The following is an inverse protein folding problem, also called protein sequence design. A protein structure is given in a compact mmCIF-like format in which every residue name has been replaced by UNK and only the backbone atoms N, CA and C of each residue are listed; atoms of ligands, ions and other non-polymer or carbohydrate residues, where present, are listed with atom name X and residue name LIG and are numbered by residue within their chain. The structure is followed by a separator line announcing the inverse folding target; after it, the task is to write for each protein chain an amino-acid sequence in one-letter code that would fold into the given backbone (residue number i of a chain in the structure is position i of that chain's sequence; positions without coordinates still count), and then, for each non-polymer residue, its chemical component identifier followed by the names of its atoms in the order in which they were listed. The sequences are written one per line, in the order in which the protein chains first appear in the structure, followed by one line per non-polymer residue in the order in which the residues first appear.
data_IF_042053712253
#
_entry.id   IF_042053712253
#
_cell.length_a   1.000
_cell.length_b   1.000
_cell.length_c   1.000
_cell.angle_alpha   90.00
_cell.angle_beta   90.00
_cell.angle_gamma   90.00
#
_symmetry.space_group_name_H-M   'P 1'
#
loop_
_entity.id
_entity.type
_entity.pdbx_description
1 polymer ?
#
# COMPACT_ATOMS: atom_id res chain seq x y z
N UNK A 1 -49.11 -29.91 7.51
CA UNK A 1 -48.60 -28.96 6.59
C UNK A 1 -47.27 -28.76 7.26
N UNK A 2 -45.89 -28.92 7.62
CA UNK A 2 -44.61 -28.36 8.22
C UNK A 2 -43.92 -27.53 7.64
N UNK A 3 -43.68 -26.32 8.81
CA UNK A 3 -43.00 -25.15 8.27
C UNK A 3 -41.66 -25.52 7.67
N UNK A 4 -41.18 -25.36 6.57
CA UNK A 4 -39.90 -25.11 6.40
C UNK A 4 -38.74 -24.44 7.33
N UNK A 5 -38.05 -24.55 7.98
CA UNK A 5 -36.78 -23.63 8.60
C UNK A 5 -36.08 -23.23 7.43
N UNK A 6 -36.62 -21.93 7.33
CA UNK A 6 -35.08 -21.76 6.53
C UNK A 6 -33.95 -20.68 7.19
N UNK A 7 -32.53 -21.45 7.26
CA UNK A 7 -31.36 -21.51 7.86
C UNK A 7 -31.32 -19.77 6.95
N UNK A 8 -30.99 -18.62 7.41
CA UNK A 8 -30.73 -17.34 6.95
C UNK A 8 -28.98 -17.81 6.74
N UNK A 9 -28.94 -17.65 5.26
CA UNK A 9 -27.46 -17.34 4.56
C UNK A 9 -26.71 -16.19 5.29
N UNK A 10 -25.81 -16.47 6.16
CA UNK A 10 -24.76 -15.76 6.52
C UNK A 10 -24.40 -14.90 5.41
N UNK A 11 -24.48 -13.82 4.84
CA UNK A 11 -23.61 -12.60 4.26
C UNK A 11 -21.95 -12.44 5.03
N UNK A 12 -21.06 -13.17 4.28
CA UNK A 12 -19.94 -12.94 4.22
C UNK A 12 -19.47 -11.08 4.41
N UNK A 13 -19.51 -9.71 5.47
CA UNK A 13 -19.25 -8.80 5.09
C UNK A 13 -17.52 -8.86 4.10
N UNK A 14 -18.31 -8.31 2.82
CA UNK A 14 -16.76 -8.13 2.06
C UNK A 14 -15.93 -7.16 2.81
N UNK A 15 -14.68 -7.40 3.24
CA UNK A 15 -13.64 -6.59 3.78
C UNK A 15 -13.41 -6.01 2.77
N UNK A 16 -13.51 -4.72 2.44
CA UNK A 16 -12.93 -3.48 1.22
C UNK A 16 -11.09 -3.87 1.23
N UNK A 17 -10.64 -4.30 0.70
CA UNK A 17 -8.99 -4.47 0.41
C UNK A 17 -8.51 -3.16 0.75
N UNK A 18 -7.67 -2.90 1.40
CA UNK A 18 -7.27 -2.02 1.82
C UNK A 18 -6.75 -0.91 0.86
N UNK A 19 -7.28 0.20 0.60
CA UNK A 19 -6.50 1.34 -0.98
C UNK A 19 -4.92 1.08 -1.19
N UNK A 20 -4.35 1.57 -2.09
CA UNK A 20 -3.28 1.17 -2.33
C UNK A 20 -2.50 2.29 -1.69
N UNK A 21 -1.46 2.85 -1.29
CA UNK A 21 -0.60 3.71 -1.07
C UNK A 21 -0.45 4.65 -2.28
N UNK A 22 -1.19 6.26 -2.12
CA UNK A 22 -0.98 7.03 -3.33
C UNK A 22 0.22 7.77 -3.79
N UNK A 23 0.79 7.10 -2.69
CA UNK A 23 2.91 8.11 -3.13
C UNK A 23 3.30 7.24 -3.76
N UNK A 24 3.38 5.82 -3.49
CA UNK A 24 3.69 4.54 -4.00
C UNK A 24 3.12 3.85 -5.12
N UNK A 25 1.73 4.24 -5.33
CA UNK A 25 0.95 3.38 -5.88
C UNK A 25 1.18 2.13 -5.93
N UNK A 26 1.22 1.57 -4.86
CA UNK A 26 1.54 0.21 -4.29
C UNK A 26 2.49 -0.73 -4.53
N UNK A 27 3.89 0.27 -4.70
CA UNK A 27 4.99 -0.61 -4.76
C UNK A 27 5.57 -0.88 -3.79
N UNK A 28 5.46 0.17 -2.34
CA UNK A 28 6.08 0.07 -1.37
C UNK A 28 7.21 0.95 -0.98
N UNK A 29 7.74 0.80 -2.46
CA UNK A 29 9.30 1.42 -2.57
C UNK A 29 9.22 2.68 -3.55
N UNK A 30 10.04 3.87 -3.32
CA UNK A 30 10.63 4.74 -4.40
C UNK A 30 12.04 5.22 -4.22
N UNK A 31 12.19 5.51 -5.58
CA UNK A 31 13.24 5.72 -6.47
C UNK A 31 13.89 6.76 -5.65
N UNK A 32 14.45 7.40 -5.66
CA UNK A 32 15.33 8.69 -5.50
C UNK A 32 16.66 9.53 -5.92
N UNK A 33 16.94 10.05 -6.58
CA UNK A 33 18.35 10.11 -7.24
C UNK A 33 19.63 10.82 -5.75
N UNK A 34 20.60 9.86 -6.11
CA UNK A 34 21.24 10.13 -4.70
C UNK A 34 22.32 11.15 -5.19
N UNK A 35 22.42 12.11 -4.19
CA UNK A 35 22.88 13.30 -4.14
C UNK A 35 24.29 13.24 -3.13
N UNK A 36 25.35 13.43 -3.39
CA UNK A 36 26.74 13.64 -2.18
C UNK A 36 27.30 14.71 -1.79
N UNK A 37 28.32 15.01 -1.08
CA UNK A 37 29.02 16.13 -0.83
C UNK A 37 28.48 18.06 -0.38
N UNK A 38 29.14 18.76 0.15
CA UNK A 38 28.53 19.93 0.45
C UNK A 38 28.12 20.99 -0.94
N UNK A 39 26.39 20.83 -1.13
CA UNK A 39 25.67 21.55 -2.19
C UNK A 39 24.60 19.91 -2.72
N UNK A 40 24.82 19.42 -2.13
CA UNK A 40 23.85 17.84 -2.60
C UNK A 40 24.08 17.55 -4.26
N UNK A 41 25.33 17.71 -4.91
CA UNK A 41 25.94 17.24 -6.34
C UNK A 41 24.64 15.75 -6.79
N UNK A 42 24.19 16.12 -7.76
CA UNK A 42 23.36 14.83 -8.30
C UNK A 42 24.38 13.92 -8.40
N UNK A 43 24.34 12.21 -8.38
CA UNK A 43 25.72 11.77 -9.50
C UNK A 43 24.79 10.50 -10.59
N UNK A 44 23.97 10.69 -10.64
CA UNK A 44 23.21 10.01 -11.77
C UNK A 44 23.13 8.97 -11.31
N UNK A 45 22.98 8.19 -10.02
CA UNK A 45 22.55 7.19 -9.43
C UNK A 45 21.25 7.40 -8.76
N UNK A 46 20.60 6.31 -8.95
CA UNK A 46 19.17 6.33 -7.89
C UNK A 46 19.34 5.14 -6.80
N UNK A 47 18.74 5.65 -5.58
CA UNK A 47 18.55 4.41 -4.70
C UNK A 47 16.73 4.16 -4.89
N UNK A 48 16.78 2.79 -4.06
CA UNK A 48 15.53 2.87 -4.29
C UNK A 48 15.54 2.62 -2.54
N UNK A 49 14.42 3.35 -2.22
CA UNK A 49 14.14 3.35 -0.59
C UNK A 49 12.73 2.79 -0.18
N UNK A 50 12.53 2.45 1.08
CA UNK A 50 10.53 2.16 1.35
C UNK A 50 10.15 3.85 1.24
N UNK A 51 9.11 3.46 0.70
CA UNK A 51 7.95 4.51 0.80
C UNK A 51 7.58 5.20 2.24
N UNK A 52 7.99 6.38 3.03
CA UNK A 52 7.70 6.98 3.89
C UNK A 52 6.29 6.71 4.58
N UNK A 53 5.67 6.81 3.54
CA UNK A 53 3.77 6.96 4.07
C UNK A 53 3.80 5.71 4.42
N UNK A 54 3.87 4.74 3.47
CA UNK A 54 3.62 2.84 3.88
C UNK A 54 4.31 1.77 4.14
N UNK A 55 5.92 2.73 4.55
CA UNK A 55 6.29 1.89 5.40
C UNK A 55 7.22 0.87 4.53
N UNK A 56 7.21 0.59 3.09
CA UNK A 56 6.97 -0.53 2.39
C UNK A 56 5.88 -1.67 2.38
N UNK A 57 4.70 -1.19 2.97
CA UNK A 57 3.08 -2.10 2.66
C UNK A 57 2.80 -1.55 1.42
N UNK A 58 3.03 -0.75 0.92
CA UNK A 58 2.05 -0.59 -0.64
C UNK A 58 0.82 -0.38 -0.53
N UNK A 59 0.46 0.00 0.96
CA UNK A 59 -1.27 0.11 1.42
C UNK A 59 -1.13 1.14 2.29
N UNK A 60 -2.23 2.01 2.07
CA UNK A 60 -2.76 4.06 2.16
C UNK A 60 -2.67 3.01 4.00
N UNK A 61 -1.70 3.54 4.91
CA UNK A 61 -2.16 4.19 6.06
C UNK A 61 -3.25 4.05 6.63
N UNK A 62 -4.33 3.32 7.02
CA UNK A 62 -5.94 3.40 7.26
C UNK A 62 -6.14 4.44 8.97
#
# INVERSE_FOLDING_TARGET
MAARKTTARRTTKKTTAPAKCSTCKGTGEIATEVRVGRGRRKTGHHQTGLCPDCFGSGLAST
#
